data_IF_639528149604
#
_entry.id   IF_639528149604
#
_cell.length_a   1.000
_cell.length_b   1.000
_cell.length_c   1.000
_cell.angle_alpha   90.00
_cell.angle_beta   90.00
_cell.angle_gamma   90.00
#
_symmetry.space_group_name_H-M   'P 1'
#
loop_
_entity.id
_entity.type
_entity.pdbx_description
1 polymer ?
#
# COMPACT_ATOMS: atom_id res chain seq x y z
N UNK A 1 16.90 13.00 -9.35
CA UNK A 1 16.38 11.18 -10.00
C UNK A 1 15.46 11.25 -8.78
N UNK A 2 14.25 10.76 -8.98
CA UNK A 2 13.18 10.47 -7.97
C UNK A 2 14.03 9.27 -7.35
N UNK A 3 13.55 8.78 -6.04
CA UNK A 3 13.97 8.14 -5.48
C UNK A 3 12.61 6.87 -4.90
N UNK A 4 13.36 5.74 -5.27
CA UNK A 4 12.17 4.79 -4.89
C UNK A 4 11.99 4.38 -3.94
N UNK A 5 10.41 4.23 -3.38
CA UNK A 5 10.55 3.42 -1.94
C UNK A 5 9.48 2.27 -2.30
N UNK A 6 9.99 1.66 -1.85
CA UNK A 6 9.17 0.02 -1.13
C UNK A 6 8.28 -0.30 -0.40
N UNK A 7 6.85 -0.64 -0.79
CA UNK A 7 5.95 -0.82 -0.27
C UNK A 7 5.74 -2.66 -0.04
N UNK A 8 5.58 -3.34 1.14
CA UNK A 8 5.12 -4.36 1.05
C UNK A 8 3.43 -4.90 1.85
N UNK A 9 3.01 -5.75 1.34
CA UNK A 9 1.91 -6.54 2.30
C UNK A 9 1.71 -7.82 1.57
N UNK A 10 1.62 -9.48 3.11
CA UNK A 10 1.78 -10.11 2.58
C UNK A 10 3.13 -10.31 1.77
N UNK A 11 2.69 -10.94 0.64
CA UNK A 11 3.87 -11.61 -0.61
C UNK A 11 3.49 -10.18 -1.88
N UNK A 12 2.80 -9.45 -1.41
CA UNK A 12 3.20 -8.01 -2.48
C UNK A 12 4.11 -7.02 -2.45
N UNK A 13 4.65 -6.71 -2.98
CA UNK A 13 5.63 -6.08 -3.33
C UNK A 13 5.42 -4.88 -4.43
N UNK A 14 5.55 -3.49 -3.84
CA UNK A 14 5.28 -2.52 -4.47
C UNK A 14 6.75 -1.37 -4.70
N UNK A 15 7.35 -0.89 -5.72
CA UNK A 15 8.25 -0.23 -5.77
C UNK A 15 7.42 1.46 -6.21
N UNK A 16 7.55 2.00 -5.37
CA UNK A 16 6.96 3.42 -5.74
C UNK A 16 7.94 4.46 -5.92
N UNK A 17 7.91 6.06 -6.82
CA UNK A 17 8.64 6.38 -7.19
C UNK A 17 7.38 7.80 -7.34
N UNK A 18 7.31 8.86 -6.71
CA UNK A 18 6.98 10.29 -6.68
C UNK A 18 7.44 11.35 -7.96
N UNK A 19 6.28 11.64 -8.67
CA UNK A 19 7.04 12.98 -9.39
C UNK A 19 6.01 14.13 -9.42
N UNK A 20 6.53 15.39 -9.38
CA UNK A 20 5.40 16.54 -9.18
C UNK A 20 4.86 16.40 -10.15
N UNK A 21 3.41 16.24 -10.10
CA UNK A 21 2.58 16.70 -11.38
C UNK A 21 1.02 16.56 -10.79
N UNK A 22 0.04 16.40 -11.54
CA UNK A 22 -1.45 16.63 -11.71
C UNK A 22 -2.20 15.21 -10.91
N UNK A 23 -1.36 14.48 -10.57
CA UNK A 23 -2.53 13.42 -9.91
C UNK A 23 -2.68 11.77 -10.47
N UNK A 24 -1.23 12.13 -11.52
CA UNK A 24 -1.84 10.68 -12.84
C UNK A 24 -0.87 9.56 -11.58
N UNK A 25 -1.46 8.12 -12.03
CA UNK A 25 -1.11 6.58 -11.50
C UNK A 25 -0.37 5.74 -12.99
N UNK A 26 0.50 5.46 -12.65
CA UNK A 26 1.04 4.66 -13.62
C UNK A 26 1.57 3.17 -13.03
N UNK A 27 0.55 2.23 -12.75
CA UNK A 27 0.59 1.41 -12.13
C UNK A 27 1.04 -0.04 -13.19
N UNK A 28 2.99 -0.55 -12.95
CA UNK A 28 3.31 -1.86 -14.16
C UNK A 28 2.37 -0.99 -15.84
N UNK A 29 2.74 0.48 -16.01
CA UNK A 29 2.31 1.02 -17.28
C UNK A 29 1.04 1.27 -17.32
N UNK A 30 -0.16 1.11 -16.22
CA UNK A 30 -1.62 0.85 -16.68
C UNK A 30 -2.12 2.04 -15.62
N UNK A 31 -2.98 2.82 -16.17
CA UNK A 31 -3.86 3.45 -15.15
C UNK A 31 -3.90 2.72 -13.66
N UNK A 32 -4.34 3.86 -13.14
CA UNK A 32 -5.13 3.22 -11.73
C UNK A 32 -6.40 2.52 -11.56
N UNK A 33 -7.66 3.14 -12.37
CA UNK A 33 -8.52 2.15 -12.60
C UNK A 33 -8.33 1.21 -13.83
N UNK A 34 -7.31 1.10 -14.41
CA UNK A 34 -7.38 -0.18 -15.18
C UNK A 34 -6.88 -1.41 -14.55
N UNK A 35 -5.46 -0.85 -13.81
CA UNK A 35 -4.96 -1.96 -12.40
C UNK A 35 -5.96 -2.29 -11.66
N UNK A 36 -6.09 -1.55 -10.90
CA UNK A 36 -7.39 -1.95 -9.93
C UNK A 36 -8.76 -1.00 -10.57
N UNK A 37 -9.79 -2.25 -10.85
CA UNK A 37 -11.09 -1.50 -11.26
C UNK A 37 -11.84 -1.36 -10.31
N UNK A 38 -11.90 -1.69 -8.98
CA UNK A 38 -12.58 -1.77 -7.84
C UNK A 38 -12.74 0.03 -7.00
N UNK A 39 -13.98 0.09 -6.83
CA UNK A 39 -13.27 1.74 -6.41
C UNK A 39 -12.85 1.45 -4.92
N UNK A 40 -13.42 0.28 -4.17
CA UNK A 40 -12.59 0.35 -3.03
C UNK A 40 -10.94 0.24 -2.88
N UNK A 41 -10.15 -0.75 -3.95
CA UNK A 41 -8.89 -0.62 -4.24
C UNK A 41 -8.61 0.55 -4.71
N UNK A 42 -9.32 1.47 -5.18
CA UNK A 42 -8.70 3.01 -5.90
C UNK A 42 -8.49 3.64 -4.39
N UNK A 43 -9.61 3.71 -3.80
CA UNK A 43 -9.28 4.17 -2.38
C UNK A 43 -8.22 4.03 -1.52
N UNK A 44 -8.07 3.00 -1.54
CA UNK A 44 -6.76 2.22 -0.85
C UNK A 44 -5.82 3.21 -1.24
N UNK A 45 -5.48 2.88 -2.74
CA UNK A 45 -4.26 3.39 -2.65
C UNK A 45 -4.19 5.00 -2.85
N UNK A 46 -5.33 5.72 -2.41
CA UNK A 46 -5.29 7.50 -3.25
C UNK A 46 -5.09 7.72 -1.05
N UNK A 47 -5.25 6.75 -0.70
CA UNK A 47 -5.62 6.94 1.25
C UNK A 47 -4.57 8.16 1.64
N UNK A 48 -3.07 7.81 1.17
CA UNK A 48 -2.03 8.66 1.76
C UNK A 48 -2.09 10.06 1.13
N UNK A 49 -2.95 9.71 -0.38
CA UNK A 49 -3.23 11.35 -0.65
C UNK A 49 -4.17 12.40 0.11
N UNK A 50 -4.94 11.76 0.60
CA UNK A 50 -5.93 12.45 1.43
C UNK A 50 -5.59 12.94 2.27
N UNK A 51 -5.15 11.71 3.17
CA UNK A 51 -4.57 12.13 4.16
C UNK A 51 -3.73 13.35 4.46
N UNK A 52 -2.84 13.34 3.64
CA UNK A 52 -1.89 14.67 4.05
C UNK A 52 -2.23 15.73 2.08
N UNK A 53 -3.90 15.62 2.53
CA UNK A 53 -4.39 16.31 1.50
C UNK A 53 -3.37 17.16 0.45
N UNK A 54 -2.67 16.33 -0.19
CA UNK A 54 -2.05 16.18 -1.82
C UNK A 54 -2.29 15.63 -2.49
N UNK A 55 -3.77 15.04 -2.69
CA UNK A 55 -4.41 14.77 -4.46
C UNK A 55 -3.93 15.88 -5.22
N UNK A 56 -3.35 15.45 -6.47
CA UNK A 56 -3.16 15.58 -7.92
C UNK A 56 -2.32 16.54 -6.91
N UNK A 57 -1.30 16.37 -6.52
CA UNK A 57 0.01 17.35 -6.98
C UNK A 57 1.24 16.46 -6.96
N UNK A 58 1.09 14.99 -6.85
CA UNK A 58 2.23 14.22 -7.35
C UNK A 58 1.81 13.26 -8.36
N UNK A 59 2.48 12.85 -9.33
CA UNK A 59 1.94 11.38 -10.38
C UNK A 59 2.93 10.18 -9.88
N UNK A 60 2.35 9.38 -9.69
CA UNK A 60 2.68 7.79 -9.19
C UNK A 60 3.15 7.16 -9.82
N UNK A 61 4.76 6.23 -9.95
CA UNK A 61 4.91 5.58 -10.80
C UNK A 61 5.52 4.38 -9.82
N UNK A 62 4.39 3.25 -10.15
CA UNK A 62 4.92 1.89 -9.52
C UNK A 62 5.53 0.66 -10.17
N UNK A 63 6.24 -0.09 -10.18
CA UNK A 63 6.22 -1.66 -9.95
C UNK A 63 5.39 -2.62 -9.28
N UNK A 64 4.87 -3.17 -9.33
CA UNK A 64 3.98 -4.55 -8.28
C UNK A 64 4.11 -5.46 -8.67
N UNK A 65 4.05 -6.40 -7.62
CA UNK A 65 4.27 -7.39 -8.47
C UNK A 65 4.37 -8.42 -7.00
N UNK A 66 3.50 -9.70 -7.34
CA UNK A 66 2.93 -11.10 -5.85
C UNK A 66 2.10 -10.87 -5.43
N UNK A 67 1.33 -11.83 -4.95
CA UNK A 67 -0.03 -11.63 -3.92
C UNK A 67 -1.04 -11.25 -4.50
N UNK A 68 -2.04 -10.89 -4.29
CA UNK A 68 -3.42 -10.55 -5.09
C UNK A 68 -3.37 -8.87 -4.82
N UNK A 69 -4.99 -9.03 -5.43
CA UNK A 69 -5.03 -7.59 -5.59
C UNK A 69 -5.29 -6.47 -4.64
N UNK A 70 -5.53 -7.14 -3.89
CA UNK A 70 -5.46 -6.31 -2.12
C UNK A 70 -4.03 -6.22 -1.26
N UNK A 71 -3.81 -7.20 -1.63
CA UNK A 71 -2.21 -7.14 -0.94
C UNK A 71 -1.41 -6.05 -2.14
N UNK A 72 -1.64 -6.01 -2.83
CA UNK A 72 -1.23 -5.34 -4.00
C UNK A 72 -1.33 -3.81 -3.64
N UNK A 73 -2.67 -3.53 -3.64
CA UNK A 73 -2.88 -2.07 -3.36
C UNK A 73 -2.48 -1.73 -1.85
N UNK A 74 -2.63 -2.80 -0.60
CA UNK A 74 -1.85 -2.22 0.07
C UNK A 74 -0.16 -1.72 0.06
N UNK A 75 0.28 -2.64 -0.51
CA UNK A 75 1.95 -2.24 -0.95
C UNK A 75 2.05 -1.02 -1.24
N UNK A 76 1.22 -0.78 -2.62
CA UNK A 76 1.43 0.70 -3.55
C UNK A 76 0.89 1.28 -2.37
N UNK A 77 0.11 1.42 -1.22
CA UNK A 77 -0.17 2.32 -0.24
C UNK A 77 1.04 2.58 0.76
N UNK A 78 1.71 1.95 1.14
CA UNK A 78 2.79 2.24 1.91
C UNK A 78 3.88 2.56 1.36
N UNK A 79 4.05 2.04 -0.04
CA UNK A 79 5.45 2.62 -0.61
C UNK A 79 4.71 4.30 -0.96
N UNK A 80 3.47 4.70 -1.23
CA UNK A 80 3.16 5.93 -1.57
C UNK A 80 3.20 6.46 0.01
N UNK A 81 2.91 6.06 1.15
CA UNK A 81 3.02 6.94 2.36
C UNK A 81 4.73 6.88 2.92
N UNK A 82 5.21 6.24 2.58
CA UNK A 82 6.67 6.12 2.69
C UNK A 82 7.39 7.39 2.09
N UNK A 83 6.73 7.33 0.47
CA UNK A 83 7.61 8.60 -0.37
C UNK A 83 7.27 9.96 0.43
N UNK A 84 6.03 9.99 0.53
CA UNK A 84 5.55 11.09 0.89
C UNK A 84 5.96 11.60 2.25
N UNK A 85 6.50 10.81 3.24
CA UNK A 85 6.98 11.43 4.41
C UNK A 85 8.05 11.87 3.64
N UNK A 86 9.14 11.39 2.90
CA UNK A 86 10.48 11.68 2.57
C UNK A 86 10.09 12.73 1.67
N UNK A 87 9.08 13.15 1.09
CA UNK A 87 8.99 14.70 0.54
C UNK A 87 8.79 15.45 1.33
N UNK A 88 8.03 15.29 2.16
CA UNK A 88 7.80 15.86 3.65
C UNK A 88 8.11 15.81 4.94
N UNK A 89 8.44 15.94 5.39
CA UNK A 89 8.63 15.15 6.83
C UNK A 89 7.10 15.62 7.89
N UNK A 90 6.94 16.82 7.90
CA UNK A 90 5.41 17.46 8.45
C UNK A 90 4.30 15.96 8.17
N UNK A 91 4.34 15.40 7.19
CA UNK A 91 3.51 14.55 6.89
C UNK A 91 3.59 13.11 7.76
N UNK A 92 4.54 13.08 8.21
CA UNK A 92 4.59 11.92 9.09
C UNK A 92 3.52 11.58 10.23
N UNK A 93 3.09 12.57 10.62
CA UNK A 93 2.37 12.83 12.06
C UNK A 93 0.84 12.55 11.51
N UNK A 94 0.22 12.96 10.24
CA UNK A 94 -0.73 12.51 9.80
C UNK A 94 -1.13 10.90 9.30
N UNK A 95 0.21 10.42 8.50
CA UNK A 95 0.38 9.02 7.79
C UNK A 95 0.30 8.26 8.86
N UNK A 96 1.00 8.07 9.68
CA UNK A 96 1.39 7.10 10.91
C UNK A 96 0.24 7.16 12.16
N UNK A 97 -1.06 8.52 12.33
CA UNK A 97 -2.32 8.29 12.60
C UNK A 97 -3.34 7.70 12.53
N UNK A 98 -3.25 7.39 11.17
CA UNK A 98 -3.72 6.97 9.86
C UNK A 98 -3.59 5.64 10.13
N UNK A 99 -1.90 4.81 10.26
CA UNK A 99 -1.41 3.68 10.11
C UNK A 99 -0.97 3.34 8.70
N UNK A 100 -1.17 4.41 8.06
CA UNK A 100 -0.49 3.70 6.81
C UNK A 100 1.21 4.05 6.38
N UNK A 101 2.02 4.26 7.70
CA UNK A 101 3.47 4.33 7.33
C UNK A 101 3.99 2.58 8.06
N UNK A 102 2.69 2.19 8.58
CA UNK A 102 3.62 0.12 9.13
C UNK A 102 3.07 -0.66 8.54
N UNK A 103 4.43 -1.40 8.15
CA UNK A 103 3.70 -2.62 7.15
C UNK A 103 2.59 -3.36 8.03
N UNK A 104 1.86 -4.11 7.45
CA UNK A 104 0.84 -4.79 8.03
C UNK A 104 1.02 -6.17 8.11
N UNK A 105 1.87 -6.76 9.65
CA UNK A 105 2.79 -7.66 9.29
C UNK A 105 1.88 -9.17 9.77
N UNK A 106 0.42 -9.26 9.45
CA UNK A 106 -0.68 -9.85 9.28
C UNK A 106 -0.60 -10.98 7.80
N UNK A 107 0.20 -10.92 7.74
CA UNK A 107 0.27 -11.48 6.33
C UNK A 107 -0.14 -13.62 6.56
N UNK A 108 -0.68 -14.00 6.08
CA UNK A 108 -0.83 -15.12 5.99
C UNK A 108 0.16 -16.03 6.28
N UNK A 109 0.66 -16.39 7.89
CA UNK A 109 1.40 -17.53 8.15
C UNK A 109 1.79 -18.99 7.81
N UNK A 110 2.49 -18.90 7.85
CA UNK A 110 2.35 -21.05 8.37
C UNK A 110 1.29 -21.58 8.67
N UNK A 111 0.81 -22.35 8.95
CA UNK A 111 -0.31 -23.09 9.40
C UNK A 111 0.90 -23.69 10.57
N UNK A 112 0.55 -23.59 11.71
CA UNK A 112 1.42 -24.41 12.95
C UNK A 112 0.55 -25.65 12.91
N UNK A 113 1.27 -26.50 13.84
CA UNK A 113 1.09 -27.73 14.48
C UNK A 113 0.23 -27.37 15.08
N UNK A 114 -1.61 -27.96 14.86
CA UNK A 114 -2.06 -27.98 16.22
C UNK A 114 -3.07 -26.50 16.29
N UNK A 115 -2.90 -25.69 15.09
CA UNK A 115 -3.43 -24.60 14.71
C UNK A 115 -4.70 -24.40 13.27
N UNK A 116 -5.29 -24.32 13.21
CA UNK A 116 -5.84 -23.82 12.37
C UNK A 116 -5.56 -23.05 10.89
N UNK A 117 -5.03 -21.61 11.59
CA UNK A 117 -3.53 -20.76 11.20
C UNK A 117 -2.78 -20.55 11.86
N UNK A 118 -2.06 -20.26 11.67
CA UNK A 118 -0.27 -19.68 11.89
C UNK A 118 -1.05 -19.32 13.85
N UNK A 119 -2.15 -18.28 13.66
CA UNK A 119 -2.23 -18.05 15.08
C UNK A 119 -3.23 -18.62 15.73
N UNK A 120 -4.53 -19.18 14.90
CA UNK A 120 -5.99 -19.19 15.45
C UNK A 120 -5.69 -21.02 15.69
N UNK A 121 -6.06 -20.98 17.09
CA UNK A 121 -6.32 -22.65 17.25
C UNK A 121 -7.53 -22.85 16.53
N UNK A 122 -7.45 -24.50 16.69
CA UNK A 122 -8.90 -25.03 15.61
C UNK A 122 -9.89 -24.73 17.11
N UNK A 123 -10.89 -23.86 16.82
CA UNK A 123 -12.15 -23.52 16.97
C UNK A 123 -13.06 -23.53 16.43
N UNK A 124 -13.24 -23.32 16.86
CA UNK A 124 -13.83 -22.57 16.78
C UNK A 124 -14.35 -21.27 16.44
N UNK A 125 -13.80 -21.36 15.33
CA UNK A 125 -14.28 -20.22 14.90
C UNK A 125 -13.91 -19.47 14.65
N UNK A 126 -13.47 -18.59 14.38
CA UNK A 126 -13.03 -17.73 14.49
C UNK A 126 -13.33 -16.97 14.60
N UNK A 127 -12.27 -16.87 14.40
CA UNK A 127 -12.24 -16.05 14.41
C UNK A 127 -11.90 -15.13 13.86
#
# INVERSE_FOLDING_TARGET
MAKIFTGRRKTSVARVRLERGSGTFSLNGRPLEDYFPTETLQAIVREPFDVTASAGTFNVIARVHGGGTTGQAGAVRLGIARALEAEEPDWRAPLKSAGLLTRDARKTERKKYGLKKARKAPQYSKR
#
